data_IF_917959130899
#
_entry.id   IF_917959130899
#
_cell.length_a   1.000
_cell.length_b   1.000
_cell.length_c   1.000
_cell.angle_alpha   90.00
_cell.angle_beta   90.00
_cell.angle_gamma   90.00
#
_symmetry.space_group_name_H-M   'P 1'
#
loop_
_entity.id
_entity.type
_entity.pdbx_description
1 polymer ?
#
# COMPACT_ATOMS: atom_id res chain seq x y z
N UNK A 1 -25.18 7.78 1.73
CA UNK A 1 -25.47 8.23 0.09
C UNK A 1 -24.08 8.20 -0.47
N UNK A 2 -23.07 7.55 -0.83
CA UNK A 2 -21.87 7.75 -1.79
C UNK A 2 -22.17 8.82 -2.96
N UNK A 3 -21.54 10.19 -3.39
CA UNK A 3 -22.22 11.17 -3.78
C UNK A 3 -20.89 11.59 -4.68
N UNK A 4 -19.87 11.29 -4.01
CA UNK A 4 -18.24 11.76 -4.55
C UNK A 4 -17.13 10.68 -4.17
N UNK A 5 -16.27 10.71 -4.97
CA UNK A 5 -14.83 10.02 -4.75
C UNK A 5 -14.25 10.08 -3.49
N UNK A 6 -14.34 11.39 -2.67
CA UNK A 6 -14.26 11.19 -1.73
C UNK A 6 -14.69 10.27 -0.42
N UNK A 7 -16.18 10.78 -0.62
CA UNK A 7 -17.03 9.92 -0.06
C UNK A 7 -17.20 8.59 -0.02
N UNK A 8 -16.35 7.99 -1.28
CA UNK A 8 -15.77 6.58 -1.81
C UNK A 8 -15.23 5.64 -0.99
N UNK A 9 -14.03 6.97 -0.99
CA UNK A 9 -12.64 6.35 -0.54
C UNK A 9 -13.02 6.38 1.02
N UNK A 10 -13.49 7.08 1.69
CA UNK A 10 -14.09 7.57 2.82
C UNK A 10 -15.03 5.87 3.92
N UNK A 11 -15.87 5.99 3.01
CA UNK A 11 -16.35 4.42 3.14
C UNK A 11 -15.65 3.11 2.56
N UNK A 12 -14.71 3.23 1.65
CA UNK A 12 -14.27 2.16 1.64
C UNK A 12 -13.26 1.91 2.53
N UNK A 13 -12.70 3.02 3.34
CA UNK A 13 -11.58 3.11 4.05
C UNK A 13 -12.21 2.67 5.37
N UNK A 14 -13.37 2.92 6.06
CA UNK A 14 -13.76 2.87 7.18
C UNK A 14 -15.03 1.30 7.18
N UNK A 15 -15.17 1.06 6.22
CA UNK A 15 -16.17 -0.43 6.15
C UNK A 15 -15.85 -1.51 5.21
N UNK A 16 -15.22 -1.52 3.85
CA UNK A 16 -15.04 -2.59 3.08
C UNK A 16 -13.67 -2.98 3.45
N UNK A 17 -12.77 -2.16 3.85
CA UNK A 17 -11.61 -2.69 4.20
C UNK A 17 -11.27 -3.70 4.93
N UNK A 18 -13.00 -3.54 6.11
CA UNK A 18 -12.74 -4.31 7.13
C UNK A 18 -13.46 -5.89 6.59
N UNK A 19 -14.01 -5.83 5.69
CA UNK A 19 -14.63 -7.00 4.81
C UNK A 19 -13.28 -7.77 4.03
N UNK A 20 -12.44 -6.79 3.30
CA UNK A 20 -11.42 -7.01 2.89
C UNK A 20 -10.46 -8.14 4.00
N UNK A 21 -10.48 -7.59 5.11
CA UNK A 21 -9.43 -8.10 6.15
C UNK A 21 -10.30 -9.32 6.30
N UNK A 22 -12.02 -9.90 6.93
CA UNK A 22 -12.49 -10.72 7.11
C UNK A 22 -12.03 -11.97 5.73
N UNK A 23 -12.31 -11.39 5.15
CA UNK A 23 -12.49 -12.63 3.38
C UNK A 23 -10.57 -12.97 4.02
N UNK A 24 -9.80 -12.01 3.56
CA UNK A 24 -8.47 -12.66 3.96
C UNK A 24 -8.15 -13.79 4.83
N UNK A 25 -8.73 -13.22 5.94
CA UNK A 25 -8.43 -14.38 6.94
C UNK A 25 -9.44 -15.47 7.15
N UNK A 26 -10.30 -15.32 6.18
CA UNK A 26 -11.02 -16.53 6.02
C UNK A 26 -9.97 -17.58 5.14
N UNK A 27 -9.81 -16.97 3.72
CA UNK A 27 -8.46 -17.53 2.71
C UNK A 27 -7.76 -18.06 3.46
N UNK A 28 -6.94 -17.86 4.55
CA UNK A 28 -5.54 -18.13 5.53
C UNK A 28 -6.39 -19.51 5.70
N UNK A 29 -7.57 -19.74 6.39
CA UNK A 29 -7.72 -20.75 7.22
C UNK A 29 -8.88 -22.31 6.20
N UNK A 30 -9.46 -21.77 5.29
CA UNK A 30 -10.17 -22.75 4.61
C UNK A 30 -10.01 -21.95 2.80
N UNK A 31 -9.02 -21.91 2.62
CA UNK A 31 -8.76 -21.27 0.96
C UNK A 31 -9.06 -22.81 -0.10
N UNK A 32 -8.96 -24.14 0.84
CA UNK A 32 -8.51 -25.70 0.15
C UNK A 32 -10.05 -25.90 0.80
N UNK A 33 -10.73 -25.30 1.39
CA UNK A 33 -11.86 -25.94 1.86
C UNK A 33 -13.48 -25.37 0.94
N UNK A 34 -13.63 -25.75 -0.59
CA UNK A 34 -14.38 -24.88 -1.06
C UNK A 34 -15.75 -25.18 -0.50
N UNK A 35 -16.15 -25.84 0.40
CA UNK A 35 -17.67 -26.05 0.78
C UNK A 35 -17.91 -24.69 1.67
N UNK A 36 -16.68 -24.40 2.58
CA UNK A 36 -16.56 -23.32 3.72
C UNK A 36 -16.30 -21.82 2.80
N UNK A 37 -15.90 -21.99 1.99
CA UNK A 37 -14.95 -20.71 1.30
C UNK A 37 -15.40 -20.16 -0.11
N UNK A 38 -16.24 -20.82 -1.23
CA UNK A 38 -17.62 -20.47 -2.13
C UNK A 38 -18.22 -19.65 -1.64
N UNK A 39 -19.22 -19.83 -1.04
CA UNK A 39 -19.91 -19.18 -0.78
C UNK A 39 -19.60 -17.98 -0.35
N UNK A 40 -18.99 -17.55 0.91
CA UNK A 40 -17.88 -16.23 0.87
C UNK A 40 -17.64 -15.75 -0.04
N UNK A 41 -16.68 -16.26 -1.28
CA UNK A 41 -15.95 -15.61 -2.07
C UNK A 41 -17.50 -15.16 -2.52
N UNK A 42 -18.29 -15.48 -3.26
CA UNK A 42 -19.39 -15.29 -3.89
C UNK A 42 -20.12 -14.01 -3.66
N UNK A 43 -19.86 -14.08 -2.35
CA UNK A 43 -21.25 -13.06 -1.58
C UNK A 43 -19.98 -11.57 -1.63
N UNK A 44 -19.00 -11.68 -1.20
CA UNK A 44 -17.62 -10.81 -1.54
C UNK A 44 -17.65 -10.75 -2.91
N UNK A 45 -17.77 -11.25 -4.03
CA UNK A 45 -17.45 -10.87 -5.60
C UNK A 45 -19.03 -10.08 -5.63
N UNK A 46 -20.01 -10.54 -5.33
CA UNK A 46 -21.57 -9.87 -5.62
C UNK A 46 -20.89 -8.14 -4.88
N UNK A 47 -20.77 -8.11 -4.33
CA UNK A 47 -20.09 -6.94 -2.99
C UNK A 47 -19.39 -5.89 -4.03
N UNK A 48 -18.48 -6.40 -4.23
CA UNK A 48 -17.10 -5.59 -4.92
C UNK A 48 -17.73 -5.13 -6.31
N UNK A 49 -18.71 -5.93 -6.92
CA UNK A 49 -19.08 -5.48 -8.33
C UNK A 49 -19.85 -4.72 -7.73
N UNK A 50 -20.79 -4.10 -7.07
CA UNK A 50 -21.59 -3.25 -6.74
C UNK A 50 -20.53 -2.06 -6.13
N UNK A 51 -20.22 -2.27 -5.88
CA UNK A 51 -18.69 -1.02 -5.29
C UNK A 51 -18.47 -0.76 -6.55
N UNK A 52 -17.64 -1.25 -7.28
CA UNK A 52 -16.97 -1.01 -8.93
C UNK A 52 -17.72 -0.14 -9.64
N UNK A 53 -19.03 -0.57 -10.10
CA UNK A 53 -19.39 -0.05 -10.89
C UNK A 53 -20.24 1.42 -9.99
N UNK A 54 -20.51 1.31 -8.60
CA UNK A 54 -20.04 2.65 -7.96
C UNK A 54 -19.07 3.77 -8.33
N UNK A 55 -17.49 2.96 -8.37
CA UNK A 55 -16.65 3.59 -8.75
C UNK A 55 -16.44 4.06 -9.91
N UNK A 56 -17.40 3.34 -11.15
CA UNK A 56 -16.93 3.28 -12.06
C UNK A 56 -17.97 4.64 -12.68
N UNK A 57 -18.95 5.22 -12.15
CA UNK A 57 -19.80 6.34 -12.15
C UNK A 57 -19.47 7.16 -11.73
N UNK A 58 -18.60 7.36 -10.87
CA UNK A 58 -17.68 8.74 -10.56
C UNK A 58 -16.22 8.94 -10.81
N UNK A 59 -15.70 7.83 -11.90
CA UNK A 59 -14.24 7.87 -12.55
C UNK A 59 -13.80 9.63 -12.93
N UNK A 60 -15.01 9.68 -13.56
CA UNK A 60 -14.96 11.52 -14.68
C UNK A 60 -14.46 12.14 -13.44
N UNK A 61 -14.32 12.20 -12.19
CA UNK A 61 -14.05 13.39 -11.27
C UNK A 61 -12.70 12.82 -10.53
N UNK A 62 -11.99 11.51 -11.19
CA UNK A 62 -11.08 11.24 -10.81
C UNK A 62 -9.46 12.11 -10.63
N UNK A 63 -8.93 12.54 -9.76
CA UNK A 63 -7.66 13.07 -9.85
C UNK A 63 -6.49 11.98 -8.51
N UNK A 64 -5.43 12.30 -9.39
CA UNK A 64 -4.52 11.50 -8.58
C UNK A 64 -4.38 12.65 -7.50
N UNK A 65 -3.24 11.96 -6.76
CA UNK A 65 -2.83 12.98 -5.13
C UNK A 65 -1.37 12.30 -5.33
N UNK A 66 -1.06 11.67 -5.93
CA UNK A 66 0.31 10.73 -5.47
C UNK A 66 1.60 11.78 -6.98
N UNK A 67 1.33 12.43 -7.63
CA UNK A 67 2.29 12.89 -7.58
C UNK A 67 3.58 13.88 -7.13
N UNK A 68 4.40 13.56 -7.30
CA UNK A 68 5.55 13.89 -6.02
C UNK A 68 5.64 14.02 -4.55
N UNK A 69 4.43 12.98 -4.39
CA UNK A 69 4.54 12.73 -2.76
C UNK A 69 4.96 13.17 -1.74
N UNK A 70 6.49 11.74 -2.33
CA UNK A 70 7.62 12.13 -1.36
C UNK A 70 8.68 13.33 -1.04
N UNK A 71 8.54 14.53 -2.35
CA UNK A 71 8.57 15.14 -2.57
C UNK A 71 8.35 16.32 -1.70
N UNK A 72 6.60 16.41 -1.70
CA UNK A 72 5.69 17.46 -1.05
C UNK A 72 6.16 17.00 1.04
N UNK A 73 6.35 16.04 1.25
CA UNK A 73 6.79 15.38 2.78
C UNK A 73 8.08 16.18 3.24
N UNK A 74 8.76 15.78 2.22
CA UNK A 74 10.55 16.32 2.68
C UNK A 74 10.71 17.22 2.72
N UNK A 75 10.27 18.47 1.65
CA UNK A 75 10.12 19.91 1.38
C UNK A 75 9.87 20.76 2.54
N UNK A 76 8.97 20.30 3.98
CA UNK A 76 8.30 20.95 4.41
C UNK A 76 8.65 20.27 6.05
N UNK A 77 9.65 19.57 6.02
CA UNK A 77 10.03 19.07 7.47
C UNK A 77 11.44 19.74 7.62
N UNK A 78 11.31 19.62 9.19
CA UNK A 78 12.69 20.03 9.96
C UNK A 78 13.14 19.29 10.87
N UNK A 79 12.75 18.15 10.53
CA UNK A 79 12.75 16.89 11.84
C UNK A 79 13.15 15.38 10.88
N UNK A 80 13.96 14.59 11.88
CA UNK A 80 13.95 13.58 11.10
C UNK A 80 12.93 13.26 10.73
N UNK A 81 13.09 12.56 9.60
CA UNK A 81 11.80 12.02 8.55
C UNK A 81 11.94 11.30 8.13
N UNK A 82 11.78 9.79 8.71
CA UNK A 82 11.61 8.53 7.41
C UNK A 82 10.40 8.05 6.83
N UNK A 83 10.20 7.71 5.52
CA UNK A 83 9.13 7.13 4.88
C UNK A 83 9.52 6.04 4.47
N UNK A 84 8.36 5.08 4.65
CA UNK A 84 8.66 3.47 4.46
C UNK A 84 7.71 3.06 3.32
N UNK A 85 8.57 3.37 1.41
CA UNK A 85 7.40 2.64 0.33
C UNK A 85 7.10 1.31 0.45
N UNK A 86 5.97 0.93 0.69
CA UNK A 86 5.77 -0.23 0.41
C UNK A 86 5.13 -0.76 -1.12
N UNK A 87 5.52 -1.57 -1.53
CA UNK A 87 5.25 -1.73 -3.27
C UNK A 87 4.09 -2.81 -2.75
N UNK A 88 2.71 -2.60 -3.24
CA UNK A 88 1.50 -3.33 -3.50
C UNK A 88 0.82 -3.43 -1.77
N UNK A 89 0.95 -2.46 -1.19
CA UNK A 89 0.41 -2.28 0.49
C UNK A 89 -0.94 -2.35 0.88
N UNK A 90 -1.45 -3.29 0.73
CA UNK A 90 -3.13 -2.97 0.65
C UNK A 90 -3.79 -2.11 2.25
N UNK A 91 -4.81 -1.46 1.63
CA UNK A 91 -4.99 -0.67 3.30
C UNK A 91 -5.57 -1.50 4.37
N UNK A 92 -5.82 -2.66 4.15
CA UNK A 92 -6.71 -3.43 5.44
C UNK A 92 -4.98 -4.07 6.00
N UNK A 93 -4.15 -4.35 5.13
CA UNK A 93 -3.04 -4.99 5.62
C UNK A 93 -2.29 -3.81 6.49
N UNK A 94 -2.16 -2.12 6.23
CA UNK A 94 -1.92 -1.09 6.82
C UNK A 94 -2.54 -0.89 7.90
N UNK A 95 -3.91 -0.98 8.00
CA UNK A 95 -4.74 -0.98 9.14
C UNK A 95 -4.50 -1.83 10.33
N UNK A 96 -4.03 -3.27 10.03
CA UNK A 96 -3.45 -3.96 10.71
C UNK A 96 -2.24 -3.80 11.31
N UNK A 97 -0.97 -3.18 10.71
CA UNK A 97 0.26 -2.68 10.95
C UNK A 97 -0.02 -1.41 11.82
N UNK A 98 -1.30 -0.56 11.97
CA UNK A 98 -1.37 0.12 12.74
C UNK A 98 -2.02 0.17 14.54
N UNK A 99 -3.01 -1.50 14.14
CA UNK A 99 -3.52 -1.57 15.15
C UNK A 99 -2.38 -2.59 16.31
N UNK A 100 -1.04 -2.91 15.75
CA UNK A 100 0.39 -3.47 16.31
C UNK A 100 1.37 -2.43 17.15
N UNK A 101 0.97 -1.24 16.31
CA UNK A 101 1.96 0.00 17.49
C UNK A 101 1.69 0.39 18.37
N UNK A 102 2.27 0.78 19.58
CA UNK A 102 2.29 1.31 20.71
C UNK A 102 1.00 2.48 20.37
N UNK A 103 0.33 2.13 21.63
CA UNK A 103 -0.71 3.25 21.66
C UNK A 103 -0.70 4.73 21.86
N UNK A 104 0.84 4.84 22.53
CA UNK A 104 0.75 6.85 22.62
C UNK A 104 1.08 6.73 21.43
N UNK A 105 1.89 6.28 20.24
CA UNK A 105 1.78 7.27 18.63
C UNK A 105 0.33 7.72 18.63
N UNK A 106 0.91 9.01 18.00
CA UNK A 106 0.04 9.83 17.36
C UNK A 106 -0.03 9.42 16.23
N UNK A 107 -1.31 9.10 15.41
CA UNK A 107 -1.56 8.47 14.08
C UNK A 107 -2.31 9.14 13.37
N UNK A 108 -1.96 9.40 12.29
CA UNK A 108 -2.60 10.20 11.23
C UNK A 108 -2.93 9.70 9.88
N UNK A 109 -4.23 9.47 9.31
CA UNK A 109 -4.19 8.56 7.75
C UNK A 109 -4.89 9.62 7.01
N UNK A 110 -4.17 9.60 5.95
CA UNK A 110 -4.74 9.91 4.62
C UNK A 110 -4.47 9.11 2.74
N UNK A 111 -5.89 9.16 2.52
CA UNK A 111 -6.11 8.44 1.47
C UNK A 111 -6.15 9.29 0.34
N UNK A 112 -5.22 8.92 -0.79
CA UNK A 112 -4.61 9.38 -1.82
C UNK A 112 -5.45 8.48 -3.20
N UNK A 113 -5.41 9.12 -4.33
CA UNK A 113 -5.38 8.16 -5.47
C UNK A 113 -3.85 8.02 -6.21
N UNK A 114 -4.11 6.78 -6.49
CA UNK A 114 -3.17 6.56 -7.09
C UNK A 114 -2.90 7.28 -8.91
N UNK A 115 -1.80 6.81 -9.15
CA UNK A 115 -1.75 7.36 -10.82
C UNK A 115 -2.33 6.06 -11.80
N UNK A 116 -3.63 6.32 -13.02
CA UNK A 116 -3.91 5.61 -13.26
C UNK A 116 -2.98 5.18 -14.80
N UNK A 117 -2.90 3.90 -15.45
CA UNK A 117 -3.25 2.69 -15.06
C UNK A 117 -2.22 2.30 -13.43
N UNK A 118 -2.87 1.83 -12.24
CA UNK A 118 -2.49 1.43 -11.41
C UNK A 118 -1.13 0.35 -10.91
N UNK A 119 -0.50 0.31 -12.03
CA UNK A 119 0.87 -0.22 -11.67
C UNK A 119 2.11 0.08 -11.02
N UNK A 120 2.91 -0.84 -10.39
CA UNK A 120 4.10 -0.37 -9.98
C UNK A 120 5.04 0.72 -10.84
N UNK A 121 5.05 0.54 -11.98
CA UNK A 121 5.72 1.58 -12.88
C UNK A 121 5.51 3.01 -12.79
N UNK A 122 4.27 2.77 -12.93
CA UNK A 122 3.51 4.20 -13.00
C UNK A 122 3.21 5.55 -11.44
N UNK A 123 2.60 4.04 -10.65
CA UNK A 123 2.47 4.95 -8.83
C UNK A 123 3.72 5.39 -8.33
N UNK A 124 5.18 4.20 -8.92
CA UNK A 124 5.93 4.56 -7.94
C UNK A 124 6.91 5.85 -8.64
N UNK A 125 6.98 6.11 -9.91
CA UNK A 125 6.95 7.07 -10.58
C UNK A 125 6.32 8.36 -10.11
N UNK A 126 5.21 8.40 -9.93
CA UNK A 126 4.34 9.80 -9.42
C UNK A 126 4.78 9.79 -7.98
N UNK A 127 4.78 8.59 -7.32
CA UNK A 127 5.43 9.03 -5.86
C UNK A 127 6.83 9.97 -5.78
N UNK A 128 7.51 9.58 -6.33
CA UNK A 128 9.14 10.01 -6.43
C UNK A 128 9.12 10.99 -7.32
N UNK A 129 8.41 11.60 -8.52
CA UNK A 129 9.18 11.99 -9.52
C UNK A 129 7.95 13.06 -9.42
N UNK A 130 7.74 14.75 -9.40
CA UNK A 130 7.18 15.43 -9.53
C UNK A 130 6.45 15.92 -10.89
N UNK A 131 6.91 15.66 -12.27
CA UNK A 131 7.01 16.57 -13.77
C UNK A 131 5.57 15.07 -14.04
N UNK A 132 5.51 14.33 -13.78
CA UNK A 132 4.84 13.36 -14.68
C UNK A 132 5.47 12.22 -15.82
N UNK A 133 6.72 11.80 -15.71
CA UNK A 133 7.34 11.53 -16.45
C UNK A 133 7.11 9.60 -15.52
N UNK A 134 7.68 9.00 -16.49
CA UNK A 134 7.43 7.33 -15.70
C UNK A 134 9.21 6.87 -16.04
N UNK A 135 9.76 6.61 -15.27
CA UNK A 135 10.47 5.55 -14.56
C UNK A 135 10.31 4.56 -14.43
N UNK A 136 10.91 3.43 -15.22
CA UNK A 136 10.87 1.96 -14.44
C UNK A 136 12.18 1.55 -13.86
N UNK A 137 13.14 2.26 -13.48
CA UNK A 137 13.99 2.17 -13.05
C UNK A 137 14.33 1.94 -11.41
N UNK A 138 14.11 1.86 -10.26
CA UNK A 138 14.18 2.30 -9.22
C UNK A 138 15.81 3.01 -8.98
N UNK A 139 16.27 3.05 -9.07
CA UNK A 139 17.81 3.81 -9.45
C UNK A 139 17.99 5.41 -9.70
N UNK A 140 17.00 5.38 -10.68
CA UNK A 140 16.78 6.85 -11.50
C UNK A 140 15.48 7.38 -10.89
N UNK A 141 14.76 6.80 -10.38
CA UNK A 141 13.88 7.32 -9.46
C UNK A 141 13.99 7.78 -8.28
N UNK A 142 15.01 7.25 -7.49
CA UNK A 142 15.82 7.55 -5.98
C UNK A 142 16.71 8.66 -6.68
N UNK A 143 17.20 8.74 -7.86
CA UNK A 143 18.11 9.65 -8.04
C UNK A 143 17.41 11.25 -8.37
N UNK A 144 15.97 11.26 -9.41
CA UNK A 144 15.22 12.49 -9.48
C UNK A 144 14.86 12.72 -7.69
N UNK A 145 14.43 12.08 -7.07
CA UNK A 145 14.15 12.60 -5.78
C UNK A 145 15.50 13.35 -4.96
N UNK A 146 16.72 12.62 -5.21
CA UNK A 146 18.05 13.21 -4.84
C UNK A 146 18.13 14.05 -5.33
N UNK A 147 17.69 14.73 -6.15
CA UNK A 147 17.88 15.74 -7.27
C UNK A 147 17.27 16.71 -6.37
N UNK A 148 16.22 16.94 -6.31
CA UNK A 148 15.07 17.03 -5.77
C UNK A 148 15.32 18.07 -3.72
N UNK A 149 15.79 16.83 -3.19
CA UNK A 149 15.62 17.35 -1.82
C UNK A 149 16.68 16.79 -1.33
N UNK A 150 17.72 17.81 -0.93
CA UNK A 150 19.14 17.67 -0.33
C UNK A 150 19.36 16.98 0.81
N UNK A 151 19.84 15.65 0.68
CA UNK A 151 20.92 15.11 2.29
C UNK A 151 19.18 13.88 2.95
N UNK A 152 18.81 13.44 1.38
CA UNK A 152 18.34 12.37 1.35
C UNK A 152 18.84 11.07 1.34
N UNK A 153 18.66 10.14 1.82
CA UNK A 153 19.42 8.75 1.76
C UNK A 153 18.06 7.20 1.47
N UNK A 154 18.42 6.45 0.93
CA UNK A 154 17.65 5.60 0.54
C UNK A 154 18.39 4.01 1.02
N UNK A 155 17.26 3.31 1.59
CA UNK A 155 17.81 1.97 1.54
C UNK A 155 16.65 0.82 1.50
N UNK A 156 17.15 -0.34 1.67
CA UNK A 156 16.09 -1.53 1.41
C UNK A 156 15.43 -1.27 3.03
N UNK A 157 14.26 -1.66 3.42
CA UNK A 157 13.58 -2.14 4.79
C UNK A 157 14.39 -2.78 5.76
N UNK A 158 14.70 -3.70 4.84
CA UNK A 158 15.59 -5.11 5.44
C UNK A 158 16.89 -4.67 6.01
N UNK A 159 17.33 -3.72 5.33
CA UNK A 159 18.87 -3.06 5.91
C UNK A 159 18.68 -2.22 6.95
N UNK A 160 17.47 -1.82 7.52
CA UNK A 160 17.43 -1.20 9.04
C UNK A 160 18.00 -1.43 9.73
N UNK A 161 19.66 -0.72 10.36
CA UNK A 161 19.89 -1.06 11.44
C UNK A 161 20.21 0.40 12.61
N UNK A 162 20.83 0.27 13.68
CA UNK A 162 20.67 1.37 14.28
C UNK A 162 22.24 2.40 14.23
N UNK A 163 22.63 1.58 12.66
CA UNK A 163 23.81 3.28 12.60
C UNK A 163 23.54 3.87 11.28
N UNK A 164 22.14 3.78 11.35
CA UNK A 164 21.90 5.21 10.18
C UNK A 164 22.22 6.39 10.48
N UNK A 165 22.51 6.97 9.51
CA UNK A 165 22.82 8.27 10.12
C UNK A 165 22.16 9.35 9.01
N UNK A 166 21.10 9.58 9.08
CA UNK A 166 20.06 10.42 8.20
C UNK A 166 18.94 10.87 9.27
N UNK A 167 18.92 12.38 8.13
CA UNK A 167 17.91 13.17 8.77
C UNK A 167 16.68 12.64 7.86
N UNK A 168 16.81 12.74 6.48
CA UNK A 168 15.46 12.54 5.67
C UNK A 168 16.11 11.01 5.11
N UNK A 169 15.03 9.72 4.80
CA UNK A 169 14.97 8.24 4.78
C UNK A 169 13.99 7.69 3.92
N UNK A 170 14.10 7.53 3.21
CA UNK A 170 13.16 6.54 2.02
C UNK A 170 13.67 5.18 2.26
N UNK A 171 13.00 4.13 2.72
CA UNK A 171 13.03 2.83 2.73
C UNK A 171 12.47 2.13 1.81
N UNK A 172 13.01 1.49 0.97
CA UNK A 172 11.64 0.65 0.05
C UNK A 172 11.67 -0.71 0.93
N UNK A 173 10.40 -1.36 0.58
CA UNK A 173 9.85 -2.48 1.25
C UNK A 173 8.85 -3.19 -0.48
N UNK A 174 9.01 -4.31 -1.22
CA UNK A 174 8.70 -4.96 -1.72
C UNK A 174 8.24 -6.59 -2.01
N UNK A 175 8.28 -7.22 -0.56
CA UNK A 175 8.12 -8.33 -0.26
C UNK A 175 6.49 -8.98 -0.62
N UNK A 176 5.41 -8.04 -0.15
CA UNK A 176 4.00 -8.27 -0.37
C UNK A 176 3.35 -8.59 -1.80
N UNK A 177 4.04 -7.32 -2.46
CA UNK A 177 3.82 -7.20 -3.69
C UNK A 177 4.15 -8.88 -4.40
N UNK A 178 5.87 -8.89 -4.59
CA UNK A 178 6.26 -10.08 -4.76
C UNK A 178 5.68 -11.66 -5.02
N UNK A 179 5.63 -11.94 -3.50
CA UNK A 179 5.07 -12.99 -2.76
C UNK A 179 3.14 -13.02 -3.26
N UNK A 180 2.48 -11.88 -3.17
CA UNK A 180 1.83 -11.99 -3.60
C UNK A 180 1.46 -12.23 -5.37
N UNK A 181 2.58 -11.88 -6.27
CA UNK A 181 2.19 -12.66 -7.92
C UNK A 181 2.78 -13.78 -8.00
N UNK A 182 3.74 -14.43 -7.25
CA UNK A 182 4.22 -15.83 -7.68
C UNK A 182 3.81 -16.76 -6.40
N UNK A 183 3.61 -16.64 -5.16
CA UNK A 183 2.65 -17.58 -4.12
C UNK A 183 1.98 -17.39 -3.90
N UNK A 184 0.72 -17.35 -4.28
CA UNK A 184 -0.51 -16.81 -3.52
C UNK A 184 -1.36 -17.45 -2.56
N UNK A 185 -0.54 -18.94 -2.28
CA UNK A 185 -1.11 -19.37 -0.61
C UNK A 185 -0.35 -19.10 0.19
N UNK A 186 1.45 -18.94 -0.45
CA UNK A 186 1.68 -18.73 0.72
C UNK A 186 1.89 -16.94 1.07
N UNK A 187 1.85 -16.46 0.32
CA UNK A 187 1.13 -14.91 0.49
C UNK A 187 0.11 -14.69 1.46
N UNK A 188 -0.63 -15.42 1.57
CA UNK A 188 -1.68 -15.40 2.29
C UNK A 188 -1.12 -15.46 4.05
N UNK A 189 -0.68 -16.71 4.35
CA UNK A 189 -0.20 -16.72 5.05
C UNK A 189 1.22 -15.99 5.80
N UNK A 190 1.85 -15.35 4.77
CA UNK A 190 2.92 -14.24 5.36
C UNK A 190 2.66 -13.18 5.09
N UNK A 191 1.50 -12.59 4.96
CA UNK A 191 0.83 -11.18 5.49
C UNK A 191 1.05 -10.86 7.00
N UNK A 192 0.64 -11.28 8.06
CA UNK A 192 0.62 -11.72 9.45
C UNK A 192 1.98 -11.68 9.84
N UNK A 193 3.16 -12.09 9.16
CA UNK A 193 4.72 -11.98 9.27
C UNK A 193 4.98 -10.64 8.75
N UNK A 194 4.33 -10.05 7.33
CA UNK A 194 4.93 -8.82 6.84
C UNK A 194 4.42 -7.65 8.19
N UNK A 195 2.58 -7.80 8.31
CA UNK A 195 2.29 -7.01 9.27
C UNK A 195 3.16 -6.62 10.85
N UNK A 196 3.46 -7.52 11.04
CA UNK A 196 4.53 -7.19 12.51
C UNK A 196 5.82 -6.98 11.80
N UNK A 197 6.35 -7.18 11.13
CA UNK A 197 8.00 -6.61 10.49
C UNK A 197 7.34 -5.06 10.11
N UNK A 198 6.43 -4.85 9.34
CA UNK A 198 6.37 -3.21 9.48
C UNK A 198 6.07 -2.51 10.52
N UNK A 199 5.31 -2.72 11.65
CA UNK A 199 5.24 -2.59 12.89
C UNK A 199 6.36 -2.46 13.79
N UNK A 200 7.02 -3.71 13.81
CA UNK A 200 8.90 -3.56 14.55
C UNK A 200 9.71 -2.56 13.90
N UNK A 201 9.55 -2.43 12.31
CA UNK A 201 10.50 -1.34 11.64
C UNK A 201 9.63 -0.48 12.12
N UNK A 202 8.39 0.23 12.17
CA UNK A 202 8.41 1.58 12.62
C UNK A 202 8.64 2.46 13.67
N UNK A 203 8.46 0.90 14.75
CA UNK A 203 8.94 0.97 16.36
C UNK A 203 10.42 1.38 16.03
N UNK A 204 11.00 0.89 15.57
CA UNK A 204 12.66 0.92 15.33
C UNK A 204 13.33 2.16 14.62
N UNK A 205 12.47 2.76 13.83
CA UNK A 205 12.79 3.93 13.18
C UNK A 205 12.50 5.01 14.49
N UNK A 206 11.23 5.06 15.24
CA UNK A 206 11.71 5.65 16.63
C UNK A 206 12.66 5.62 17.36
N UNK A 207 12.78 4.41 17.39
CA UNK A 207 14.03 4.62 18.71
C UNK A 207 15.36 4.83 18.23
N UNK A 208 16.18 4.84 16.90
CA UNK A 208 16.89 5.59 16.28
C UNK A 208 16.68 7.23 16.24
N UNK A 209 15.88 7.45 16.82
CA UNK A 209 15.86 9.02 16.93
C UNK A 209 14.98 9.64 15.48
N UNK A 210 13.97 9.02 14.51
CA UNK A 210 13.30 9.52 13.93
C UNK A 210 11.83 9.80 14.38
N UNK A 211 11.32 11.40 14.06
CA UNK A 211 10.84 11.86 14.59
C UNK A 211 8.68 11.64 14.22
N UNK A 212 9.22 11.73 12.95
CA UNK A 212 7.94 11.95 12.01
C UNK A 212 8.43 10.58 11.03
N UNK A 213 7.36 9.16 11.40
CA UNK A 213 7.16 8.44 10.62
C UNK A 213 6.65 8.17 9.74
N UNK A 214 6.04 7.85 8.52
CA UNK A 214 5.58 7.62 6.81
C UNK A 214 5.31 6.33 7.08
N UNK A 215 4.12 5.61 6.32
CA UNK A 215 4.13 4.57 6.12
C UNK A 215 3.05 4.62 4.45
N UNK A 216 3.52 4.32 3.45
CA UNK A 216 2.95 4.47 2.36
C UNK A 216 2.97 3.61 1.32
N UNK A 217 1.94 3.66 -0.07
CA UNK A 217 2.10 2.37 -0.69
C UNK A 217 1.68 3.57 -2.26
N UNK A 218 2.17 2.88 -3.28
CA UNK A 218 2.20 2.99 -4.53
C UNK A 218 0.67 2.74 -5.37
N UNK A 219 0.89 1.58 -4.96
CA UNK A 219 -0.92 0.70 -5.16
C UNK A 219 -1.64 -0.26 -4.35
N UNK A 220 -2.36 -0.99 -4.20
CA UNK A 220 -3.01 -1.91 -3.79
C UNK A 220 -3.27 -3.29 -4.68
N UNK A 221 -4.22 -4.06 -4.21
CA UNK A 221 -4.47 -5.69 -5.25
C UNK A 221 -5.55 -5.85 -4.70
N UNK A 222 -5.63 -6.73 -5.64
CA UNK A 222 -7.49 -7.66 -5.05
C UNK A 222 -6.99 -8.82 -5.08
N UNK A 223 -7.80 -9.36 -3.99
CA UNK A 223 -7.87 -11.07 -3.59
C UNK A 223 -8.87 -11.38 -4.60
N UNK A 224 -8.59 -12.53 -5.26
CA UNK A 224 -9.44 -12.89 -6.10
C UNK A 224 -10.08 -14.49 -5.63
N UNK A 225 -9.10 -14.98 -4.81
CA UNK A 225 -9.82 -16.27 -4.36
C UNK A 225 -9.05 -17.46 -5.30
N UNK A 226 -9.80 -18.40 -5.45
CA UNK A 226 -9.33 -19.50 -6.53
C UNK A 226 -10.20 -18.89 -7.50
N UNK A 227 -9.73 -18.84 -8.56
CA UNK A 227 -9.49 -18.77 -9.85
C UNK A 227 -9.68 -19.95 -10.64
N UNK A 228 -11.06 -19.91 -11.34
CA UNK A 228 -11.01 -21.30 -12.90
C UNK A 228 -10.63 -20.94 -13.83
N UNK A 229 -10.38 -21.46 -15.16
CA UNK A 229 -9.97 -21.56 -16.49
C UNK A 229 -11.23 -20.19 -17.08
N UNK A 230 -12.39 -20.36 -16.26
CA UNK A 230 -13.40 -19.45 -16.53
C UNK A 230 -13.32 -18.29 -16.45
N UNK A 231 -12.47 -17.88 -15.69
CA UNK A 231 -12.04 -16.29 -14.99
C UNK A 231 -11.04 -15.82 -15.78
N UNK A 232 -10.33 -16.36 -17.15
CA UNK A 232 -9.53 -15.90 -17.71
C UNK A 232 -9.89 -15.48 -18.97
N UNK A 233 -9.69 -14.16 -19.15
CA UNK A 233 -9.85 -12.82 -19.94
C UNK A 233 -8.80 -12.65 -20.70
N UNK A 234 -8.56 -13.42 -22.30
CA UNK A 234 -7.91 -12.87 -23.39
C UNK A 234 -8.05 -11.70 -23.44
N UNK A 235 -6.87 -10.89 -23.60
CA UNK A 235 -6.71 -9.71 -23.68
C UNK A 235 -6.05 -9.46 -25.28
N UNK A 236 -6.66 -8.55 -26.48
CA UNK A 236 -6.36 -9.10 -27.38
C UNK A 236 -5.02 -8.09 -27.87
#
# INVERSE_FOLDING_TARGET
KLSSLKDFADYYATNFSKLDTALRILYVHFLNDPEIIVPWQRYYEQLNSVLLDKWYSMVNGYAESQQGYLKKIFENVNRRTAVIVCDGLRLEIANRVIAKLPKNLKIDKHIGFAKLPSVTENCMSALYIGDGSVETEKTARESSLANAIKGISFISLENLNGGVIADKLVLSYGEIDYVSEKEQQAALKAFATYENFLADRIVSLFKIGFEDVYLTTDHGFVLTGNLTEADKVQIP
#
